data_IF_278560837395
#
_entry.id   IF_278560837395
#
_cell.length_a   1.000
_cell.length_b   1.000
_cell.length_c   1.000
_cell.angle_alpha   90.00
_cell.angle_beta   90.00
_cell.angle_gamma   90.00
#
_symmetry.space_group_name_H-M   'P 1'
#
loop_
_entity.id
_entity.type
_entity.pdbx_description
1 polymer ?
#
# COMPACT_ATOMS: atom_id res chain seq x y z
N UNK A 1 17.37 8.18 -42.85
CA UNK A 1 17.97 7.44 -41.49
C UNK A 1 19.48 7.97 -42.02
N UNK A 2 19.95 9.07 -41.44
CA UNK A 2 21.48 8.90 -41.46
C UNK A 2 22.34 8.09 -40.80
N UNK A 3 23.39 7.20 -41.14
CA UNK A 3 23.87 6.31 -41.35
C UNK A 3 24.83 6.61 -39.53
N UNK A 4 24.51 5.48 -38.32
CA UNK A 4 25.29 6.06 -36.89
C UNK A 4 26.74 5.51 -37.47
N UNK A 5 27.17 6.77 -37.94
CA UNK A 5 29.37 6.68 -37.70
C UNK A 5 29.37 5.90 -36.65
N UNK A 6 29.25 4.36 -36.44
CA UNK A 6 30.35 3.65 -35.26
C UNK A 6 31.67 4.40 -35.15
N UNK A 7 31.56 5.51 -33.98
CA UNK A 7 33.11 5.93 -34.00
C UNK A 7 33.90 4.96 -33.29
N UNK A 8 34.91 4.66 -33.88
CA UNK A 8 36.21 3.93 -32.82
C UNK A 8 36.17 4.01 -31.78
N UNK A 9 35.96 2.81 -30.90
CA UNK A 9 36.13 2.75 -29.73
C UNK A 9 37.25 3.45 -28.68
N UNK A 10 38.36 3.57 -29.60
CA UNK A 10 39.23 4.38 -29.32
C UNK A 10 39.63 5.97 -29.22
N UNK A 11 38.66 6.75 -30.30
CA UNK A 11 38.57 8.05 -31.04
C UNK A 11 37.69 9.07 -29.56
N UNK A 12 38.40 9.52 -29.03
CA UNK A 12 37.60 11.27 -27.94
C UNK A 12 37.55 12.16 -28.75
N UNK A 13 37.83 11.99 -30.10
CA UNK A 13 38.21 13.37 -31.33
C UNK A 13 36.92 12.96 -32.62
N UNK A 14 36.41 13.96 -32.65
CA UNK A 14 35.90 14.01 -33.84
C UNK A 14 36.40 15.16 -35.11
N UNK A 15 36.31 14.75 -36.48
CA UNK A 15 37.09 16.25 -37.09
C UNK A 15 36.15 16.90 -37.04
N UNK A 16 36.84 18.28 -37.06
CA UNK A 16 35.84 19.39 -37.21
C UNK A 16 34.57 19.86 -38.41
N UNK A 17 35.15 19.34 -39.24
CA UNK A 17 34.60 19.48 -40.59
C UNK A 17 33.35 18.44 -40.64
N UNK A 18 33.48 17.47 -39.76
CA UNK A 18 32.02 16.99 -39.28
C UNK A 18 31.36 17.16 -38.48
N UNK A 19 31.66 18.03 -37.96
CA UNK A 19 30.43 19.14 -36.83
C UNK A 19 29.60 20.18 -38.16
N UNK A 20 28.33 20.29 -38.46
CA UNK A 20 27.85 21.13 -38.69
C UNK A 20 27.68 22.41 -38.07
N UNK A 21 27.60 23.71 -38.26
CA UNK A 21 27.23 24.80 -37.79
C UNK A 21 25.64 24.73 -37.18
N UNK A 22 25.65 24.63 -35.74
CA UNK A 22 24.39 24.62 -34.76
C UNK A 22 23.62 23.15 -35.42
N UNK A 23 24.20 22.16 -35.85
CA UNK A 23 23.52 21.02 -35.58
C UNK A 23 24.08 20.17 -34.26
N UNK A 24 23.83 19.66 -33.66
CA UNK A 24 23.71 18.77 -32.70
C UNK A 24 23.99 17.15 -33.20
N UNK A 25 25.74 17.32 -32.73
CA UNK A 25 26.56 15.92 -33.13
C UNK A 25 26.59 15.01 -32.08
N UNK A 26 25.89 13.98 -31.79
CA UNK A 26 25.97 12.79 -31.08
C UNK A 26 27.80 11.99 -31.35
N UNK A 27 28.04 11.56 -29.68
CA UNK A 27 29.35 11.02 -29.37
C UNK A 27 29.26 10.38 -28.40
N UNK A 28 29.69 9.20 -28.10
CA UNK A 28 29.86 8.28 -27.16
C UNK A 28 31.51 7.70 -26.34
N UNK A 29 31.52 8.69 -25.36
CA UNK A 29 32.83 8.29 -24.72
C UNK A 29 32.62 7.06 -23.49
N UNK A 30 33.65 6.14 -23.22
CA UNK A 30 33.45 6.00 -21.92
C UNK A 30 32.01 5.15 -21.50
N UNK A 31 31.08 4.90 -22.10
CA UNK A 31 29.70 4.50 -21.67
C UNK A 31 28.91 5.88 -21.83
N UNK A 32 28.99 7.38 -22.17
CA UNK A 32 28.46 8.18 -21.34
C UNK A 32 28.12 8.98 -23.01
N UNK A 33 26.50 9.51 -23.29
CA UNK A 33 26.23 9.75 -24.54
C UNK A 33 26.42 11.23 -24.19
N UNK A 34 26.94 11.87 -25.01
CA UNK A 34 27.37 13.12 -25.44
C UNK A 34 26.61 13.96 -26.45
N UNK A 35 26.44 15.42 -26.47
CA UNK A 35 25.96 16.05 -27.74
C UNK A 35 27.00 16.72 -28.02
N UNK A 36 27.82 17.36 -29.07
CA UNK A 36 28.66 18.00 -29.57
C UNK A 36 27.97 19.31 -30.47
N UNK A 37 28.59 20.94 -29.99
CA UNK A 37 27.58 21.73 -31.02
C UNK A 37 29.14 22.38 -31.62
N UNK A 38 28.80 23.03 -32.59
CA UNK A 38 29.67 23.16 -33.56
C UNK A 38 29.25 25.35 -33.83
N UNK A 39 29.63 26.05 -32.98
CA UNK A 39 29.00 27.72 -33.24
C UNK A 39 29.93 28.25 -34.31
N UNK A 40 28.92 29.43 -34.72
CA UNK A 40 29.91 30.26 -36.17
C UNK A 40 31.10 30.91 -35.16
N UNK A 41 31.34 31.25 -34.40
CA UNK A 41 32.57 31.70 -33.99
C UNK A 41 33.62 30.97 -33.57
N UNK A 42 33.82 29.27 -33.91
CA UNK A 42 34.55 28.67 -34.08
C UNK A 42 34.59 27.35 -32.70
N UNK A 43 33.82 28.00 -31.64
CA UNK A 43 33.88 27.15 -30.68
C UNK A 43 32.97 26.06 -30.37
N UNK A 44 33.06 24.66 -29.68
CA UNK A 44 32.35 23.76 -29.87
C UNK A 44 32.07 23.62 -28.41
N UNK A 45 31.03 23.26 -27.98
CA UNK A 45 30.73 22.71 -26.87
C UNK A 45 30.23 21.33 -26.42
N UNK A 46 31.13 21.03 -25.37
CA UNK A 46 30.90 18.97 -25.37
C UNK A 46 29.47 19.41 -23.90
N UNK A 47 27.98 18.45 -24.67
CA UNK A 47 27.18 18.74 -23.54
C UNK A 47 26.93 17.06 -23.20
N UNK A 48 26.40 16.94 -21.73
CA UNK A 48 25.93 15.41 -21.75
C UNK A 48 24.53 15.44 -22.59
N UNK A 49 24.51 14.10 -23.82
CA UNK A 49 24.00 14.06 -24.70
C UNK A 49 22.65 13.79 -24.47
N UNK A 50 22.12 13.37 -23.04
CA UNK A 50 20.31 13.17 -23.03
C UNK A 50 19.76 14.67 -22.33
N UNK A 51 18.65 14.42 -22.17
CA UNK A 51 17.74 15.45 -22.33
C UNK A 51 17.44 14.91 -20.35
N UNK A 52 17.68 15.98 -19.59
CA UNK A 52 17.88 16.00 -18.14
C UNK A 52 15.83 15.85 -18.03
N UNK A 53 15.54 16.07 -18.71
CA UNK A 53 13.46 15.49 -18.74
C UNK A 53 13.32 14.55 -18.51
N UNK A 54 13.70 13.75 -19.77
CA UNK A 54 13.45 12.35 -20.29
C UNK A 54 13.99 11.44 -20.74
N UNK A 55 15.81 11.78 -20.76
CA UNK A 55 16.86 10.76 -21.07
C UNK A 55 16.60 10.79 -22.74
N UNK A 56 15.96 11.48 -23.26
CA UNK A 56 15.92 11.44 -24.86
C UNK A 56 17.49 11.87 -25.54
N UNK A 57 18.06 11.20 -26.61
CA UNK A 57 18.50 11.88 -26.99
C UNK A 57 18.85 13.33 -27.24
N UNK A 58 19.64 14.20 -27.82
CA UNK A 58 20.01 15.99 -27.46
C UNK A 58 20.31 15.97 -28.83
N UNK A 59 20.84 14.58 -29.43
CA UNK A 59 20.96 14.90 -30.86
C UNK A 59 20.57 15.33 -32.01
N UNK A 60 19.15 14.34 -31.64
CA UNK A 60 17.69 14.45 -32.14
C UNK A 60 16.93 15.46 -32.33
N UNK A 61 17.65 16.65 -31.51
CA UNK A 61 17.17 18.29 -30.87
C UNK A 61 17.36 19.31 -32.02
N UNK A 62 17.51 20.57 -31.91
CA UNK A 62 18.06 21.48 -32.64
C UNK A 62 18.31 22.86 -31.90
N UNK A 63 19.45 23.72 -32.91
CA UNK A 63 19.77 24.49 -32.00
C UNK A 63 18.58 25.65 -32.45
N UNK A 64 18.16 26.82 -31.35
CA UNK A 64 17.81 27.93 -31.59
C UNK A 64 18.51 29.07 -31.12
N UNK A 65 18.91 30.20 -31.65
CA UNK A 65 20.65 31.03 -31.04
C UNK A 65 20.92 30.35 -30.25
N UNK A 66 21.12 30.62 -29.18
CA UNK A 66 21.99 30.17 -27.91
C UNK A 66 21.46 29.19 -27.27
N UNK A 67 20.36 28.32 -27.71
CA UNK A 67 19.89 27.21 -27.09
C UNK A 67 19.81 26.02 -27.60
N UNK A 68 20.00 24.87 -27.19
CA UNK A 68 20.19 23.51 -27.70
C UNK A 68 18.34 23.20 -26.96
N UNK A 69 17.22 22.99 -27.71
CA UNK A 69 15.73 21.99 -27.46
C UNK A 69 15.94 20.67 -28.20
N UNK A 70 15.48 20.12 -26.98
CA UNK A 70 15.36 18.38 -27.05
C UNK A 70 14.01 18.41 -28.34
N UNK A 71 13.91 17.47 -29.44
CA UNK A 71 13.41 17.08 -30.59
C UNK A 71 12.05 16.63 -30.09
N UNK A 72 11.72 15.95 -29.21
CA UNK A 72 10.31 15.45 -28.63
C UNK A 72 9.59 16.48 -27.61
N UNK A 73 10.29 17.05 -26.57
CA UNK A 73 9.47 17.41 -25.64
C UNK A 73 9.59 18.93 -25.11
N UNK A 74 10.78 19.61 -26.28
CA UNK A 74 11.21 20.89 -26.29
C UNK A 74 11.12 21.44 -25.28
N UNK A 75 12.30 20.74 -24.25
CA UNK A 75 13.53 21.46 -23.17
C UNK A 75 14.48 22.00 -24.00
N UNK A 76 14.48 22.97 -22.98
CA UNK A 76 15.99 24.28 -23.65
C UNK A 76 16.99 23.84 -22.70
N UNK A 77 18.15 24.16 -23.43
CA UNK A 77 19.62 24.13 -22.38
C UNK A 77 20.07 25.52 -23.45
N UNK A 78 20.98 26.25 -22.26
CA UNK A 78 22.02 26.76 -23.05
C UNK A 78 23.08 26.15 -23.69
N UNK A 79 23.45 26.52 -24.98
CA UNK A 79 24.59 25.73 -25.81
C UNK A 79 25.87 25.34 -24.59
N UNK A 80 26.02 26.96 -24.40
CA UNK A 80 27.69 27.05 -23.68
C UNK A 80 27.96 26.43 -22.52
N UNK A 81 26.29 26.24 -21.30
CA UNK A 81 26.92 26.40 -20.09
C UNK A 81 26.02 25.30 -19.48
N UNK A 82 25.04 24.58 -20.45
CA UNK A 82 24.23 23.26 -20.19
C UNK A 82 23.04 23.89 -19.52
N UNK A 83 23.12 24.92 -18.86
CA UNK A 83 21.92 25.39 -17.83
C UNK A 83 20.75 25.72 -18.34
N UNK A 84 19.53 25.08 -17.97
CA UNK A 84 17.97 25.31 -18.43
C UNK A 84 17.76 26.75 -18.10
N UNK A 85 16.92 27.78 -18.90
CA UNK A 85 17.10 29.21 -18.83
C UNK A 85 15.70 29.07 -18.09
N UNK A 86 14.39 28.55 -18.02
CA UNK A 86 13.60 28.38 -17.51
C UNK A 86 13.40 27.83 -15.87
N UNK A 87 14.32 26.70 -15.80
CA UNK A 87 14.75 26.46 -14.42
C UNK A 87 16.92 26.17 -14.29
N UNK A 88 17.02 27.11 -13.42
CA UNK A 88 18.38 27.11 -13.69
C UNK A 88 19.31 26.25 -12.72
N UNK A 89 18.27 25.34 -11.81
CA UNK A 89 18.56 24.62 -11.18
C UNK A 89 18.99 23.04 -11.91
N UNK A 90 18.40 23.02 -12.89
CA UNK A 90 18.71 22.21 -14.37
C UNK A 90 19.87 22.34 -14.91
N UNK A 91 21.21 21.50 -15.30
CA UNK A 91 22.05 21.90 -16.18
C UNK A 91 22.51 20.21 -16.52
N UNK A 92 22.94 20.19 -18.00
CA UNK A 92 23.78 19.40 -18.58
C UNK A 92 25.31 19.57 -17.72
N UNK A 93 25.79 18.19 -17.83
CA UNK A 93 27.04 18.29 -17.44
C UNK A 93 28.05 19.02 -18.61
N UNK A 94 29.05 19.91 -18.65
CA UNK A 94 29.92 20.23 -19.84
C UNK A 94 31.09 19.14 -19.52
N UNK A 95 31.90 19.33 -20.90
CA UNK A 95 32.80 18.53 -20.64
C UNK A 95 33.77 19.27 -21.24
N UNK A 96 35.37 19.83 -21.10
CA UNK A 96 36.55 19.99 -21.76
C UNK A 96 36.15 19.76 -22.79
N UNK A 97 36.49 20.64 -23.63
CA UNK A 97 36.60 20.50 -25.00
C UNK A 97 38.20 21.11 -25.48
N UNK A 98 38.84 20.92 -27.01
CA UNK A 98 39.94 21.62 -26.87
C UNK A 98 39.94 21.51 -28.84
N UNK A 99 40.23 22.38 -29.56
CA UNK A 99 40.57 21.62 -31.54
C UNK A 99 42.13 21.98 -31.23
N UNK A 100 42.43 20.44 -31.64
CA UNK A 100 44.20 20.72 -32.55
C UNK A 100 44.40 19.87 -33.42
N UNK A 101 45.02 20.20 -34.50
CA UNK A 101 45.04 19.60 -35.57
C UNK A 101 44.14 19.60 -36.57
N UNK A 102 42.97 20.45 -36.70
CA UNK A 102 41.47 20.36 -37.27
C UNK A 102 40.48 18.98 -36.65
N UNK A 103 40.79 18.79 -35.45
CA UNK A 103 39.92 17.59 -34.48
C UNK A 103 39.71 18.56 -33.72
N UNK A 104 38.46 17.93 -33.03
CA UNK A 104 37.52 18.47 -31.32
C UNK A 104 38.04 17.37 -30.85
N UNK A 105 38.85 17.40 -29.49
CA UNK A 105 39.25 16.63 -28.64
C UNK A 105 37.98 16.85 -27.50
N UNK A 106 37.58 15.89 -26.86
CA UNK A 106 36.90 16.09 -25.36
C UNK A 106 37.88 15.21 -24.61
N UNK A 107 37.69 15.99 -23.35
CA UNK A 107 38.45 15.47 -22.21
C UNK A 107 37.69 13.85 -21.45
N UNK A 108 38.67 13.12 -22.00
CA UNK A 108 37.81 11.63 -21.60
C UNK A 108 38.30 11.52 -20.05
N UNK A 109 39.09 12.10 -19.60
CA UNK A 109 39.36 11.91 -17.90
C UNK A 109 38.13 12.59 -17.36
N UNK A 110 37.50 13.91 -17.76
CA UNK A 110 36.37 14.19 -16.91
C UNK A 110 35.12 13.79 -17.65
N UNK A 111 35.00 13.00 -18.78
CA UNK A 111 34.14 11.74 -19.38
C UNK A 111 33.78 10.13 -18.19
N UNK A 112 35.02 10.19 -18.27
CA UNK A 112 35.21 8.91 -17.35
C UNK A 112 34.91 9.06 -15.68
N UNK A 113 35.68 10.23 -15.18
CA UNK A 113 35.28 10.75 -14.10
C UNK A 113 33.85 11.03 -13.65
N UNK A 114 32.88 11.11 -14.68
CA UNK A 114 31.71 11.66 -14.83
C UNK A 114 30.56 10.03 -14.66
N UNK A 115 31.16 9.05 -15.17
CA UNK A 115 30.79 7.67 -15.68
C UNK A 115 30.88 7.62 -14.47
N UNK A 116 31.67 7.26 -13.41
CA UNK A 116 32.50 6.39 -12.55
C UNK A 116 30.82 7.38 -11.21
N UNK A 117 30.86 8.66 -11.28
CA UNK A 117 29.86 9.01 -10.32
C UNK A 117 28.68 8.68 -10.49
N UNK A 118 28.27 8.72 -12.35
CA UNK A 118 26.75 8.07 -12.86
C UNK A 118 26.67 7.35 -13.81
N UNK A 119 26.68 6.20 -12.82
CA UNK A 119 26.94 4.41 -13.24
C UNK A 119 25.37 4.70 -13.79
N UNK A 120 25.42 4.38 -15.11
CA UNK A 120 24.13 3.48 -15.93
C UNK A 120 23.56 2.48 -15.99
N UNK A 121 21.76 2.97 -15.25
CA UNK A 121 21.06 1.54 -14.92
C UNK A 121 20.99 0.21 -16.03
N UNK A 122 21.07 0.78 -17.21
CA UNK A 122 20.76 0.05 -18.13
C UNK A 122 22.18 -0.69 -18.71
N UNK A 123 22.85 -1.69 -19.08
CA UNK A 123 24.06 -1.59 -19.75
C UNK A 123 23.55 -1.98 -21.33
N UNK A 124 24.57 -1.46 -22.28
CA UNK A 124 24.24 -1.15 -23.32
C UNK A 124 24.40 -2.33 -24.25
N UNK A 125 23.30 -2.51 -25.37
CA UNK A 125 23.27 -3.77 -26.35
C UNK A 125 21.19 -3.96 -26.47
N UNK A 126 20.58 -3.22 -25.67
CA UNK A 126 19.26 -3.10 -25.72
C UNK A 126 18.60 -2.05 -26.65
N UNK A 127 17.52 -1.97 -27.52
CA UNK A 127 16.96 -0.93 -28.05
C UNK A 127 16.30 -0.09 -26.87
N UNK A 128 15.73 -1.08 -25.61
CA UNK A 128 15.16 0.05 -24.59
C UNK A 128 16.10 0.43 -23.26
N UNK A 129 17.23 0.09 -23.71
CA UNK A 129 19.06 0.46 -22.86
C UNK A 129 19.11 1.80 -23.18
N UNK A 130 18.67 1.75 -24.87
CA UNK A 130 18.79 3.78 -25.24
C UNK A 130 17.12 4.49 -24.87
N UNK A 131 16.20 4.03 -24.01
CA UNK A 131 15.21 4.89 -23.52
C UNK A 131 14.43 4.66 -22.23
N UNK A 132 15.73 3.81 -21.45
CA UNK A 132 15.12 3.41 -20.55
C UNK A 132 15.39 3.92 -18.97
N UNK A 133 16.99 5.19 -19.01
CA UNK A 133 17.33 5.32 -17.47
C UNK A 133 16.48 6.51 -17.33
N UNK A 134 15.42 6.36 -16.78
CA UNK A 134 14.77 7.49 -16.25
C UNK A 134 13.90 6.54 -14.81
N UNK A 135 13.89 6.82 -14.06
CA UNK A 135 13.34 6.18 -12.42
C UNK A 135 12.19 7.22 -12.03
N UNK A 136 11.48 6.65 -11.19
CA UNK A 136 10.17 7.09 -10.91
C UNK A 136 10.57 8.87 -10.43
N UNK A 137 9.92 9.68 -11.05
CA UNK A 137 10.12 11.29 -10.62
C UNK A 137 8.72 11.27 -9.57
N UNK A 138 8.93 12.81 -9.09
CA UNK A 138 7.65 13.61 -8.38
C UNK A 138 6.20 13.17 -9.33
N UNK A 139 6.72 13.84 -10.70
CA UNK A 139 5.21 13.81 -11.30
C UNK A 139 4.49 12.16 -11.91
N UNK A 140 5.77 11.75 -12.12
CA UNK A 140 5.12 9.98 -12.85
C UNK A 140 5.94 8.92 -11.28
N UNK A 141 5.32 9.22 -10.17
CA UNK A 141 5.81 8.51 -8.84
C UNK A 141 5.61 7.10 -9.38
N UNK A 142 4.74 6.13 -9.84
CA UNK A 142 4.43 5.52 -10.63
C UNK A 142 4.69 4.64 -11.90
N UNK A 143 6.17 5.42 -12.59
CA UNK A 143 6.28 4.95 -13.67
C UNK A 143 7.29 3.61 -13.20
N UNK A 144 8.03 3.30 -12.54
CA UNK A 144 8.62 2.18 -12.09
C UNK A 144 7.80 0.77 -11.89
N UNK A 145 6.88 1.05 -11.57
CA UNK A 145 5.58 0.18 -11.04
C UNK A 145 4.78 -0.27 -11.95
N UNK A 146 4.77 0.70 -13.45
CA UNK A 146 3.99 0.48 -14.22
C UNK A 146 4.86 -0.68 -15.66
N UNK A 147 6.13 -0.09 -15.54
CA UNK A 147 7.76 -0.35 -16.00
C UNK A 147 7.70 -2.51 -15.46
N UNK A 148 7.52 -2.64 -14.57
CA UNK A 148 7.53 -3.93 -13.34
C UNK A 148 6.28 -4.47 -14.66
N UNK A 149 4.91 -3.85 -13.88
CA UNK A 149 4.36 -4.78 -14.57
C UNK A 149 4.12 -4.97 -15.97
N UNK A 150 4.60 -4.47 -16.94
CA UNK A 150 4.69 -3.86 -17.97
C UNK A 150 5.39 -5.61 -18.57
N UNK A 151 6.77 -5.33 -17.40
CA UNK A 151 7.96 -6.03 -18.09
C UNK A 151 8.14 -7.54 -18.10
N UNK A 152 7.20 -7.65 -16.94
CA UNK A 152 6.85 -9.24 -16.00
C UNK A 152 5.75 -9.68 -15.88
N UNK A 153 4.65 -8.71 -15.72
CA UNK A 153 3.29 -8.75 -15.57
C UNK A 153 3.13 -9.20 -13.88
N UNK A 154 1.99 -10.18 -13.45
CA UNK A 154 2.06 -10.18 -11.99
C UNK A 154 2.81 -11.47 -11.83
N UNK A 155 3.49 -11.61 -12.29
CA UNK A 155 4.74 -13.31 -11.67
C UNK A 155 5.40 -12.83 -10.34
N UNK A 156 5.91 -11.46 -10.38
CA UNK A 156 6.73 -10.86 -9.55
C UNK A 156 6.26 -10.72 -8.27
N UNK A 157 4.90 -9.81 -8.47
CA UNK A 157 4.11 -8.86 -7.59
C UNK A 157 3.11 -10.35 -6.80
N UNK A 158 2.54 -10.96 -7.33
CA UNK A 158 1.50 -11.84 -6.85
C UNK A 158 0.16 -11.35 -7.60
N UNK A 159 -0.81 -12.37 -6.99
CA UNK A 159 -1.95 -12.48 -8.48
C UNK A 159 -2.85 -11.18 -7.88
N UNK A 160 -2.67 -10.26 -7.03
CA UNK A 160 -3.22 -9.27 -6.54
C UNK A 160 -2.41 -7.99 -6.72
N UNK A 161 -1.64 -8.23 -7.40
CA UNK A 161 -0.03 -6.96 -7.25
C UNK A 161 0.25 -6.88 -5.93
N UNK A 162 1.59 -5.94 -5.65
CA UNK A 162 2.23 -5.44 -4.40
C UNK A 162 1.51 -5.31 -3.53
N UNK A 163 2.16 -5.93 -1.78
CA UNK A 163 1.94 -6.02 -1.01
C UNK A 163 2.41 -5.79 0.34
N UNK A 164 1.43 -5.22 1.41
CA UNK A 164 1.74 -4.30 2.33
C UNK A 164 1.48 -4.85 4.02
N UNK A 165 2.12 -4.51 4.72
CA UNK A 165 1.40 -5.05 6.36
C UNK A 165 1.01 -3.36 6.50
N UNK A 166 0.34 -3.69 7.82
CA UNK A 166 -0.29 -2.32 8.96
C UNK A 166 -1.42 -1.73 7.65
N UNK A 167 -1.86 -0.81 8.73
CA UNK A 167 -3.27 0.49 7.79
C UNK A 167 -2.74 1.53 6.95
N UNK A 168 -3.08 2.33 6.56
CA UNK A 168 -2.71 3.12 6.02
C UNK A 168 -2.30 5.04 6.82
N UNK A 169 -1.53 5.47 6.76
CA UNK A 169 -0.46 6.33 7.21
C UNK A 169 -1.53 7.14 8.10
N UNK A 170 -1.77 7.35 9.69
CA UNK A 170 -2.77 8.47 10.15
C UNK A 170 -2.65 9.55 10.01
N UNK A 171 -1.48 10.23 9.27
CA UNK A 171 -1.79 11.14 8.71
C UNK A 171 -2.64 11.70 7.41
N UNK A 172 -2.70 10.66 7.10
CA UNK A 172 -3.30 10.61 5.24
C UNK A 172 -4.85 10.15 6.15
N UNK A 173 -5.08 10.20 7.40
CA UNK A 173 -7.04 9.95 7.85
C UNK A 173 -7.56 10.94 8.76
N UNK A 174 -8.75 11.17 8.83
CA UNK A 174 -9.22 12.46 9.62
C UNK A 174 -8.61 11.68 11.03
N UNK A 175 -8.35 12.79 11.91
CA UNK A 175 -8.08 12.77 13.30
C UNK A 175 -8.85 12.97 14.27
N UNK A 176 -8.70 12.14 15.34
CA UNK A 176 -9.01 12.34 16.23
C UNK A 176 -8.79 13.60 17.53
N UNK A 177 -7.86 14.24 17.06
CA UNK A 177 -8.06 15.20 17.55
C UNK A 177 -8.19 16.43 16.94
N UNK A 178 -9.17 16.40 15.75
CA UNK A 178 -10.41 17.27 15.22
C UNK A 178 -10.96 17.39 15.83
N UNK A 179 -11.86 16.60 16.74
CA UNK A 179 -12.73 16.42 17.40
C UNK A 179 -12.69 17.10 18.93
N UNK A 180 -13.69 18.02 18.86
CA UNK A 180 -14.06 18.76 20.36
C UNK A 180 -15.06 18.19 20.92
N UNK A 181 -14.68 17.79 22.53
CA UNK A 181 -16.53 17.69 23.10
C UNK A 181 -16.81 18.91 23.74
N UNK A 182 -18.01 19.07 23.45
CA UNK A 182 -18.73 20.00 24.22
C UNK A 182 -19.39 18.99 25.46
N UNK A 183 -18.41 19.95 26.87
CA UNK A 183 -19.03 20.14 27.82
C UNK A 183 -20.42 20.12 28.61
N UNK A 184 -21.01 19.37 29.61
CA UNK A 184 -22.20 19.63 30.24
C UNK A 184 -22.39 21.10 31.19
N UNK A 185 -23.62 21.96 31.26
CA UNK A 185 -23.59 23.05 31.77
C UNK A 185 -24.99 22.92 32.40
N UNK A 186 -25.61 24.48 32.07
CA UNK A 186 -26.67 24.75 32.71
C UNK A 186 -27.85 23.97 32.43
N UNK A 187 -28.26 22.92 31.00
CA UNK A 187 -29.09 22.42 30.73
C UNK A 187 -28.62 20.77 31.06
N UNK A 188 -27.69 20.46 31.66
CA UNK A 188 -27.48 19.31 31.96
C UNK A 188 -26.09 19.49 33.29
N UNK A 189 -26.33 19.71 34.32
CA UNK A 189 -25.10 19.95 35.15
C UNK A 189 -24.07 18.85 35.08
N UNK A 190 -22.81 19.16 35.71
CA UNK A 190 -21.71 18.17 35.40
C UNK A 190 -22.05 17.68 36.13
N UNK A 191 -21.28 16.34 36.22
CA UNK A 191 -21.23 14.91 37.66
C UNK A 191 -20.00 15.60 38.27
N UNK A 192 -20.44 16.03 39.85
CA UNK A 192 -19.52 16.05 40.85
C UNK A 192 -17.87 14.43 40.71
N UNK A 193 -16.92 15.75 41.63
CA UNK A 193 -15.57 15.05 41.52
C UNK A 193 -15.82 13.40 41.91
N UNK A 194 -17.28 13.14 43.10
CA UNK A 194 -17.12 12.03 43.64
C UNK A 194 -18.25 10.77 42.99
N UNK A 195 -18.60 11.27 42.22
CA UNK A 195 -20.15 10.99 41.49
C UNK A 195 -19.18 9.42 40.51
N UNK A 196 -19.71 8.20 40.80
CA UNK A 196 -19.23 7.04 39.83
C UNK A 196 -19.41 7.33 38.19
N UNK A 197 -18.63 7.24 37.34
CA UNK A 197 -18.71 6.86 35.79
C UNK A 197 -18.65 5.29 35.57
N UNK A 198 -19.76 5.05 35.19
CA UNK A 198 -20.24 3.58 34.52
C UNK A 198 -19.67 3.77 32.88
N UNK A 199 -18.00 2.88 32.98
CA UNK A 199 -17.62 2.78 31.60
C UNK A 199 -18.57 1.47 31.42
N UNK A 200 -18.89 0.43 31.87
CA UNK A 200 -19.38 -0.82 31.38
C UNK A 200 -19.87 -0.58 30.15
N UNK A 201 -20.20 -1.86 29.43
CA UNK A 201 -20.61 -2.53 27.87
C UNK A 201 -21.07 -3.65 27.76
N UNK A 202 -22.29 -3.97 27.53
CA UNK A 202 -23.24 -4.72 27.34
C UNK A 202 -23.10 -5.17 26.05
N UNK A 203 -22.68 -6.04 25.73
CA UNK A 203 -22.65 -6.87 24.19
C UNK A 203 -23.78 -7.69 24.24
N UNK A 204 -24.63 -6.70 22.96
CA UNK A 204 -26.20 -7.71 22.73
C UNK A 204 -26.91 -8.20 24.10
N UNK A 205 -26.94 -6.99 24.59
CA UNK A 205 -28.32 -6.59 25.63
C UNK A 205 -28.99 -7.69 25.58
N UNK A 206 -29.90 -7.90 24.52
CA UNK A 206 -31.39 -8.73 24.26
C UNK A 206 -30.97 -10.24 24.04
N UNK A 207 -29.25 -10.57 24.08
CA UNK A 207 -29.13 -12.35 23.96
C UNK A 207 -29.58 -12.72 24.99
N UNK A 208 -29.86 -13.75 25.39
CA UNK A 208 -30.31 -14.92 26.34
C UNK A 208 -28.94 -14.85 27.15
N UNK A 209 -27.87 -14.64 26.41
CA UNK A 209 -26.42 -15.13 27.73
C UNK A 209 -25.41 -13.35 26.51
N UNK A 210 -26.06 -12.12 27.34
CA UNK A 210 -25.40 -10.65 26.94
C UNK A 210 -23.59 -11.22 27.53
N UNK A 211 -23.05 -10.16 26.91
CA UNK A 211 -21.48 -10.39 27.61
C UNK A 211 -21.34 -8.70 28.07
N UNK A 212 -20.74 -8.53 29.34
CA UNK A 212 -20.57 -7.35 29.89
C UNK A 212 -18.92 -7.71 29.48
N UNK A 213 -18.31 -6.10 29.40
CA UNK A 213 -17.01 -5.55 29.72
C UNK A 213 -16.84 -4.56 30.43
N UNK A 214 -16.14 -4.33 31.05
CA UNK A 214 -16.07 -3.16 32.57
C UNK A 214 -15.18 -2.05 31.76
N UNK A 215 -15.08 -1.94 30.63
CA UNK A 215 -14.63 -0.68 29.75
C UNK A 215 -14.75 -1.03 28.09
N UNK A 216 -15.07 0.24 27.73
CA UNK A 216 -15.35 0.76 26.26
C UNK A 216 -14.09 0.41 25.05
N UNK A 217 -13.56 -0.58 25.88
CA UNK A 217 -12.03 -1.00 24.88
C UNK A 217 -12.31 -2.79 24.63
N UNK A 218 -11.57 -2.79 23.27
CA UNK A 218 -11.48 -4.45 23.37
C UNK A 218 -10.61 -4.56 22.10
N UNK A 219 -9.94 -6.01 22.47
CA UNK A 219 -8.71 -6.46 21.67
C UNK A 219 -9.47 -7.39 20.16
N UNK A 220 -9.17 -6.27 19.29
CA UNK A 220 -10.00 -6.70 18.13
C UNK A 220 -9.41 -7.92 17.21
N UNK A 221 -10.10 -8.17 16.05
CA UNK A 221 -9.56 -9.42 15.30
C UNK A 221 -8.11 -9.19 14.76
N UNK A 222 -7.62 -10.79 15.47
CA UNK A 222 -5.92 -10.49 14.73
C UNK A 222 -5.87 -11.83 14.93
N UNK A 223 -5.86 -12.79 14.08
CA UNK A 223 -5.60 -14.02 13.47
C UNK A 223 -4.09 -14.50 14.29
N UNK A 224 -4.40 -15.67 14.44
CA UNK A 224 -2.98 -16.65 15.15
C UNK A 224 -2.44 -17.37 13.54
N UNK A 225 -1.49 -17.05 13.34
CA UNK A 225 -0.13 -17.12 12.39
C UNK A 225 -0.20 -15.52 11.79
N UNK A 226 -0.53 -14.62 11.75
CA UNK A 226 -0.10 -13.24 11.67
C UNK A 226 0.29 -12.61 12.85
N UNK A 227 -0.36 -13.16 14.12
CA UNK A 227 0.44 -12.99 15.43
C UNK A 227 0.89 -14.01 16.07
N UNK A 228 1.88 -13.80 16.72
CA UNK A 228 2.56 -15.46 17.13
C UNK A 228 1.87 -15.61 18.63
N UNK A 229 2.00 -17.07 19.16
CA UNK A 229 1.20 -17.34 19.74
C UNK A 229 1.47 -16.50 21.25
N UNK A 230 2.80 -16.37 21.45
CA UNK A 230 2.98 -15.11 22.95
C UNK A 230 2.28 -14.05 22.79
N UNK A 231 2.09 -13.50 21.66
CA UNK A 231 1.51 -11.99 21.03
C UNK A 231 -0.52 -11.94 21.73
N UNK A 232 -0.90 -13.53 21.09
CA UNK A 232 -2.45 -14.05 21.25
C UNK A 232 -2.59 -14.21 22.89
N UNK A 233 -1.73 -14.59 23.62
CA UNK A 233 -1.62 -15.19 24.88
C UNK A 233 -1.38 -14.05 25.77
N UNK A 234 -0.50 -12.90 25.88
CA UNK A 234 0.17 -11.75 26.01
C UNK A 234 -1.47 -11.28 26.03
N UNK A 235 -2.13 -10.70 24.92
CA UNK A 235 -3.17 -9.60 24.81
C UNK A 235 -4.42 -10.19 25.38
N UNK A 236 -4.49 -11.60 25.00
CA UNK A 236 -5.40 -12.07 25.82
C UNK A 236 -5.47 -11.95 27.53
N UNK A 237 -4.55 -12.07 27.70
CA UNK A 237 -4.46 -11.88 29.78
C UNK A 237 -4.31 -10.46 30.08
N UNK A 238 -4.01 -10.00 29.04
CA UNK A 238 -3.81 -8.21 29.35
C UNK A 238 -5.48 -7.91 29.07
N UNK A 239 -5.42 -8.13 28.24
CA UNK A 239 -7.41 -7.99 28.45
C UNK A 239 -8.77 -8.33 29.48
N UNK A 240 -7.89 -9.67 30.08
CA UNK A 240 -8.20 -10.03 31.17
C UNK A 240 -8.38 -8.85 32.31
N UNK A 241 -6.92 -8.56 32.54
CA UNK A 241 -6.89 -8.01 33.73
C UNK A 241 -7.34 -6.40 33.27
N UNK A 242 -7.05 -6.30 31.85
CA UNK A 242 -8.04 -4.85 32.00
C UNK A 242 -9.91 -4.61 32.00
N UNK A 243 -10.56 -6.36 32.39
CA UNK A 243 -11.83 -6.12 32.26
C UNK A 243 -12.38 -6.72 31.12
N UNK A 244 -11.79 -6.58 29.89
CA UNK A 244 -12.20 -6.52 28.78
C UNK A 244 -12.21 -8.12 27.90
N UNK A 245 -12.47 -7.80 26.49
CA UNK A 245 -12.28 -9.47 25.73
C UNK A 245 -11.55 -9.33 24.77
N UNK A 246 -11.46 -10.20 23.87
CA UNK A 246 -10.52 -10.24 22.61
C UNK A 246 -11.37 -11.05 21.98
N UNK A 247 -10.70 -10.93 20.37
CA UNK A 247 -11.06 -11.76 19.41
C UNK A 247 -9.92 -12.71 19.15
N UNK A 248 -10.78 -13.34 18.36
CA UNK A 248 -9.49 -15.03 18.02
C UNK A 248 -9.65 -14.26 16.59
N UNK A 249 -9.91 -13.73 15.78
CA UNK A 249 -9.89 -13.74 14.54
C UNK A 249 -9.52 -14.37 13.35
N UNK A 250 -9.48 -14.67 11.76
CA UNK A 250 -9.59 -15.84 10.83
C UNK A 250 -9.33 -16.66 10.77
N UNK A 251 -8.12 -17.32 11.77
CA UNK A 251 -7.46 -17.78 12.40
C UNK A 251 -7.59 -19.28 13.11
N UNK A 252 -9.08 -19.28 13.67
CA UNK A 252 -9.14 -20.24 14.38
C UNK A 252 -8.58 -19.96 16.04
N UNK A 253 -9.54 -20.65 17.00
CA UNK A 253 -9.48 -20.38 18.15
C UNK A 253 -8.41 -20.98 18.40
N UNK A 254 -6.88 -20.24 19.26
CA UNK A 254 -5.83 -21.14 20.13
C UNK A 254 -6.30 -21.42 21.42
N UNK A 255 -6.04 -22.38 21.69
CA UNK A 255 -6.75 -23.04 22.88
C UNK A 255 -6.03 -22.29 24.32
N UNK A 256 -5.01 -21.34 24.09
CA UNK A 256 -4.10 -21.00 25.43
C UNK A 256 -4.55 -19.47 24.69
N UNK A 257 -5.76 -18.80 24.10
CA UNK A 257 -5.73 -17.71 24.14
C UNK A 257 -6.73 -17.58 24.96
N UNK A 258 -7.90 -18.51 24.42
CA UNK A 258 -9.26 -18.63 25.27
C UNK A 258 -8.72 -18.85 26.26
N UNK A 259 -8.47 -19.76 27.19
CA UNK A 259 -7.94 -19.76 28.49
C UNK A 259 -7.57 -18.63 29.09
N UNK A 260 -7.00 -17.90 28.61
CA UNK A 260 -6.32 -16.32 29.56
C UNK A 260 -7.47 -15.45 29.41
N UNK A 261 -8.38 -15.48 28.59
CA UNK A 261 -9.73 -14.36 29.12
C UNK A 261 -10.74 -14.90 29.15
N UNK A 262 -11.79 -14.53 29.91
CA UNK A 262 -12.99 -15.45 29.98
C UNK A 262 -14.19 -14.29 29.10
N UNK A 263 -14.00 -13.35 28.21
CA UNK A 263 -14.40 -12.44 27.68
C UNK A 263 -14.34 -12.58 26.30
N UNK A 264 -14.15 -14.01 25.38
CA UNK A 264 -13.90 -14.27 24.21
C UNK A 264 -14.95 -14.26 23.08
N UNK A 265 -14.53 -13.38 22.23
CA UNK A 265 -15.72 -13.03 20.71
C UNK A 265 -14.60 -14.13 19.80
N UNK A 266 -15.80 -15.13 18.87
CA UNK A 266 -15.17 -15.94 18.38
C UNK A 266 -15.67 -15.87 16.61
N UNK A 267 -14.71 -15.79 16.05
CA UNK A 267 -14.62 -14.95 14.29
C UNK A 267 -14.90 -16.40 13.67
N UNK A 268 -16.20 -16.09 12.77
CA UNK A 268 -16.37 -16.77 11.66
C UNK A 268 -16.14 -16.09 9.81
N UNK A 269 -15.01 -16.72 9.83
CA UNK A 269 -14.49 -15.87 8.09
C UNK A 269 -15.24 -17.17 6.97
N UNK A 270 -14.85 -16.67 5.81
CA UNK A 270 -14.74 -17.73 4.16
C UNK A 270 -13.89 -18.47 4.19
N UNK A 271 -13.09 -18.60 5.12
CA UNK A 271 -12.00 -19.82 5.02
C UNK A 271 -12.07 -21.25 5.51
N UNK A 272 -13.57 -21.11 6.57
CA UNK A 272 -13.61 -21.63 8.15
C UNK A 272 -12.54 -22.14 8.64
N UNK A 273 -11.22 -21.33 8.39
CA UNK A 273 -10.21 -22.27 9.35
C UNK A 273 -10.33 -22.23 11.02
N UNK A 274 -10.16 -23.33 11.64
CA UNK A 274 -10.20 -23.88 12.72
C UNK A 274 -11.67 -23.75 13.84
N UNK A 275 -12.88 -23.67 12.63
CA UNK A 275 -14.40 -23.25 13.15
C UNK A 275 -14.41 -24.72 13.23
N UNK A 276 -15.31 -24.74 14.83
CA UNK A 276 -15.64 -26.08 15.03
C UNK A 276 -17.20 -25.47 15.96
N UNK A 277 -18.74 -25.94 16.10
CA UNK A 277 -19.50 -25.46 16.94
C UNK A 277 -19.35 -26.32 18.50
N UNK A 278 -18.08 -27.17 18.74
CA UNK A 278 -17.65 -27.81 20.06
C UNK A 278 -17.30 -26.73 20.83
N UNK A 279 -16.80 -25.37 19.70
CA UNK A 279 -15.74 -24.46 20.68
C UNK A 279 -16.55 -23.20 21.09
N UNK A 280 -18.12 -23.03 20.22
CA UNK A 280 -19.31 -22.65 21.08
C UNK A 280 -19.38 -22.39 22.77
N UNK A 281 -18.84 -23.90 23.15
CA UNK A 281 -19.21 -24.14 24.64
C UNK A 281 -18.46 -23.07 25.80
N UNK A 282 -17.43 -23.06 25.26
CA UNK A 282 -16.38 -21.79 25.76
C UNK A 282 -15.96 -20.08 25.17
N UNK A 283 -17.10 -19.57 24.80
CA UNK A 283 -16.68 -18.54 23.98
C UNK A 283 -18.01 -17.78 24.70
N UNK A 284 -17.77 -16.49 24.57
CA UNK A 284 -19.20 -15.39 25.41
C UNK A 284 -19.52 -14.56 24.32
N UNK A 285 -19.10 -14.28 22.82
CA UNK A 285 -19.63 -13.73 21.58
C UNK A 285 -19.04 -14.77 20.25
N UNK A 286 -19.72 -14.40 19.42
CA UNK A 286 -19.79 -15.14 18.00
C UNK A 286 -20.25 -13.98 17.17
N UNK A 287 -19.10 -13.33 15.69
CA UNK A 287 -19.22 -12.95 14.66
C UNK A 287 -18.85 -13.80 13.57
N UNK A 288 -19.78 -13.39 12.53
CA UNK A 288 -19.41 -13.44 11.05
C UNK A 288 -18.36 -12.34 10.67
N UNK A 289 -17.40 -12.76 9.86
CA UNK A 289 -16.19 -12.00 9.12
C UNK A 289 -16.91 -11.29 8.16
N UNK A 290 -17.69 -10.50 7.28
CA UNK A 290 -18.10 -10.21 6.30
C UNK A 290 -16.67 -8.77 5.20
N UNK A 291 -15.91 -8.52 6.06
CA UNK A 291 -15.02 -7.66 5.61
C UNK A 291 -13.71 -7.17 6.67
N UNK A 292 -13.39 -6.23 6.12
CA UNK A 292 -11.97 -6.02 7.00
C UNK A 292 -11.30 -4.67 6.05
N UNK A 293 -10.67 -3.49 6.52
CA UNK A 293 -10.98 -2.19 6.21
C UNK A 293 -9.59 -2.14 5.02
N UNK A 294 -8.61 -3.07 5.31
CA UNK A 294 -7.04 -3.07 4.15
C UNK A 294 -7.30 -3.93 3.19
N UNK A 295 -8.56 -4.34 2.97
CA UNK A 295 -8.61 -5.86 1.83
C UNK A 295 -9.82 -6.08 1.58
N UNK A 296 -10.81 -5.45 1.53
CA UNK A 296 -12.55 -5.86 1.67
C UNK A 296 -12.65 -5.88 -0.08
N UNK A 297 -13.36 -7.26 0.06
CA UNK A 297 -13.94 -7.98 -1.18
C UNK A 297 -12.77 -8.74 -1.62
N UNK A 298 -11.80 -8.92 -1.22
CA UNK A 298 -10.50 -10.08 -0.82
C UNK A 298 -10.56 -10.84 0.39
N UNK A 299 -10.34 -12.46 0.59
CA UNK A 299 -9.88 -13.15 1.90
C UNK A 299 -9.05 -12.79 2.35
N UNK A 300 -8.66 -13.57 3.59
CA UNK A 300 -7.12 -13.86 4.41
C UNK A 300 -6.08 -14.51 3.44
N UNK A 301 -5.04 -13.74 3.57
CA UNK A 301 -4.02 -15.52 2.96
C UNK A 301 -2.74 -15.19 4.54
N UNK A 302 -2.31 -16.08 4.46
CA UNK A 302 -1.30 -16.35 5.22
C UNK A 302 -0.55 -17.65 4.27
N UNK A 303 0.64 -17.54 4.03
CA UNK A 303 1.62 -18.23 3.34
C UNK A 303 2.60 -19.64 4.29
N UNK A 304 1.94 -20.41 3.34
CA UNK A 304 2.12 -22.21 4.11
C UNK A 304 3.79 -22.39 4.41
N UNK A 305 4.32 -21.16 4.39
CA UNK A 305 5.56 -21.16 5.10
C UNK A 305 5.44 -20.81 6.56
N UNK A 306 4.19 -20.10 6.56
CA UNK A 306 4.19 -19.17 8.33
C UNK A 306 2.90 -21.12 8.73
N UNK A 307 2.01 -21.97 7.81
CA UNK A 307 1.29 -22.66 8.47
C UNK A 307 2.10 -24.44 8.41
N UNK A 308 2.58 -23.92 9.92
CA UNK A 308 3.62 -25.01 10.23
C UNK A 308 3.27 -25.28 11.80
N UNK A 309 3.33 -26.24 12.54
CA UNK A 309 3.02 -26.84 13.55
C UNK A 309 1.70 -26.51 14.25
N UNK A 310 1.56 -25.84 15.36
CA UNK A 310 0.43 -25.41 16.01
C UNK A 310 -0.28 -24.53 14.91
N UNK A 311 0.34 -23.56 14.29
CA UNK A 311 -0.79 -22.90 13.10
C UNK A 311 -1.41 -23.84 12.01
N UNK A 312 -1.24 -24.74 11.76
CA UNK A 312 -1.35 -26.02 10.97
C UNK A 312 -2.72 -26.81 11.38
N UNK A 313 -2.03 -27.44 12.92
CA UNK A 313 -2.99 -27.96 13.69
C UNK A 313 -4.32 -26.95 13.85
N UNK A 314 -4.43 -25.94 14.08
CA UNK A 314 -5.22 -25.08 14.54
C UNK A 314 -5.81 -24.33 13.59
N UNK A 315 -5.69 -24.45 12.61
CA UNK A 315 -6.23 -24.32 10.89
C UNK A 315 -6.81 -25.54 10.42
N UNK A 316 -6.80 -26.87 10.99
CA UNK A 316 -7.03 -27.84 10.45
C UNK A 316 -6.41 -28.03 8.57
N UNK A 317 -4.89 -27.82 8.51
CA UNK A 317 -4.43 -27.38 7.59
C UNK A 317 -3.60 -28.87 7.44
N UNK A 318 -2.56 -29.45 6.02
CA UNK A 318 -1.43 -29.84 6.35
C UNK A 318 -0.32 -28.48 6.29
N UNK A 319 0.87 -28.99 6.82
CA UNK A 319 1.93 -28.04 7.38
C UNK A 319 2.76 -28.30 5.85
N UNK A 320 2.96 -26.60 5.51
CA UNK A 320 3.31 -25.79 4.18
C UNK A 320 2.25 -25.20 3.50
N UNK A 321 0.82 -25.64 3.74
CA UNK A 321 -0.42 -25.62 2.48
C UNK A 321 -0.61 -23.53 3.00
N UNK A 322 -0.41 -22.77 1.87
CA UNK A 322 -1.07 -21.89 1.92
C UNK A 322 -2.56 -21.43 2.48
N UNK A 323 -2.92 -21.14 3.33
CA UNK A 323 -3.79 -20.97 3.71
C UNK A 323 -4.78 -19.20 2.98
N UNK A 324 -5.32 -19.77 1.99
CA UNK A 324 -5.98 -18.28 1.77
C UNK A 324 -7.57 -18.62 1.52
N UNK A 325 -8.18 -17.71 2.21
CA UNK A 325 -9.48 -17.85 2.05
C UNK A 325 -10.22 -17.16 0.82
N UNK A 326 -11.38 -17.61 0.81
CA UNK A 326 -12.25 -16.88 -0.95
C UNK A 326 -12.78 -15.34 0.11
N UNK A 327 -13.05 -14.63 -1.37
CA UNK A 327 -13.77 -13.42 -0.92
C UNK A 327 -15.06 -13.44 0.12
N UNK A 328 -15.59 -14.31 0.05
CA UNK A 328 -17.47 -14.49 0.44
C UNK A 328 -17.07 -16.05 0.99
N UNK A 329 -18.18 -16.48 1.95
CA UNK A 329 -18.36 -18.03 1.77
C UNK A 329 -19.32 -18.49 0.67
N UNK A 330 -18.51 -19.62 -0.10
CA UNK A 330 -18.73 -19.94 -1.58
C UNK A 330 -20.37 -20.30 -1.93
N UNK A 331 -20.52 -21.16 -0.93
CA UNK A 331 -21.68 -21.60 -0.63
C UNK A 331 -23.19 -20.84 -0.33
N UNK A 332 -22.83 -20.14 0.54
CA UNK A 332 -24.17 -18.76 0.87
C UNK A 332 -24.23 -17.84 -0.20
N UNK A 333 -25.01 -17.80 -0.91
CA UNK A 333 -25.53 -16.85 -1.72
C UNK A 333 -26.78 -15.57 -1.53
N UNK A 334 -27.34 -16.08 -0.02
CA UNK A 334 -28.35 -15.04 0.31
C UNK A 334 -28.04 -14.63 1.75
N UNK A 335 -28.75 -13.57 2.14
CA UNK A 335 -28.99 -13.23 3.58
C UNK A 335 -28.96 -14.57 4.78
N UNK A 336 -30.61 -15.46 3.89
CA UNK A 336 -30.99 -16.20 4.81
C UNK A 336 -29.98 -17.06 5.53
N UNK A 337 -29.15 -17.69 4.74
CA UNK A 337 -28.11 -18.99 5.45
C UNK A 337 -27.55 -17.96 6.45
N UNK A 338 -27.26 -16.99 6.37
CA UNK A 338 -26.48 -16.46 7.66
C UNK A 338 -27.49 -16.48 8.70
N UNK A 339 -28.68 -16.27 8.66
CA UNK A 339 -29.57 -16.23 9.68
C UNK A 339 -29.97 -17.54 10.25
N UNK A 340 -29.77 -18.49 9.13
CA UNK A 340 -30.11 -20.22 9.52
C UNK A 340 -29.01 -20.63 10.26
N UNK A 341 -27.79 -19.74 9.95
CA UNK A 341 -26.81 -20.12 10.68
C UNK A 341 -26.72 -19.34 12.48
N UNK A 342 -26.93 -18.37 12.29
CA UNK A 342 -26.81 -17.49 13.25
C UNK A 342 -27.89 -18.32 14.33
N UNK A 343 -29.06 -18.84 13.97
CA UNK A 343 -30.23 -19.74 14.59
C UNK A 343 -29.34 -20.96 15.17
N UNK A 344 -28.84 -21.52 14.82
CA UNK A 344 -28.04 -22.82 15.00
C UNK A 344 -26.98 -22.35 16.14
N UNK A 345 -25.83 -21.15 15.95
CA UNK A 345 -24.99 -20.75 16.95
C UNK A 345 -25.67 -20.53 18.09
N UNK A 346 -27.05 -19.43 18.06
CA UNK A 346 -27.71 -19.31 19.35
C UNK A 346 -28.12 -20.96 20.20
N UNK A 347 -28.39 -21.61 19.09
CA UNK A 347 -29.06 -23.12 19.57
C UNK A 347 -27.91 -23.81 20.47
N UNK A 348 -26.66 -23.89 19.90
CA UNK A 348 -25.75 -24.86 20.33
C UNK A 348 -25.36 -23.92 21.64
N UNK A 349 -24.66 -22.46 21.63
CA UNK A 349 -24.73 -21.73 22.65
C UNK A 349 -25.16 -21.48 23.74
N UNK A 350 -26.55 -21.66 23.76
CA UNK A 350 -27.39 -21.24 24.94
C UNK A 350 -27.86 -19.72 24.79
N UNK A 351 -27.10 -19.17 23.30
CA UNK A 351 -28.01 -17.49 23.06
C UNK A 351 -27.08 -16.71 23.69
N UNK A 352 -25.78 -16.46 23.43
CA UNK A 352 -24.67 -15.57 23.47
C UNK A 352 -24.74 -14.25 22.17
N UNK A 353 -24.07 -13.66 22.65
CA UNK A 353 -24.48 -12.23 21.39
C UNK A 353 -23.83 -12.72 20.15
N UNK A 354 -24.56 -12.71 18.94
CA UNK A 354 -24.11 -12.40 17.02
C UNK A 354 -23.85 -11.31 17.06
N UNK A 355 -23.16 -10.87 16.47
CA UNK A 355 -22.18 -10.32 15.66
C UNK A 355 -21.82 -10.10 13.69
N UNK A 356 -22.11 -9.11 13.44
CA UNK A 356 -21.34 -8.48 12.14
C UNK A 356 -20.07 -7.85 11.92
N UNK A 357 -19.22 -8.37 11.59
CA UNK A 357 -18.22 -7.62 11.36
C UNK A 357 -18.13 -7.42 9.70
N UNK A 358 -18.27 -5.98 9.55
CA UNK A 358 -17.71 -5.50 7.82
C UNK A 358 -17.11 -4.17 8.14
N UNK A 359 -16.84 -4.26 6.76
CA UNK A 359 -15.48 -3.20 6.26
C UNK A 359 -16.43 -1.58 6.20
N UNK A 360 -16.31 -0.62 6.39
CA UNK A 360 -17.10 0.73 6.10
C UNK A 360 -17.03 1.14 4.80
N UNK A 361 -18.05 0.15 4.08
CA UNK A 361 -18.11 0.60 2.37
C UNK A 361 -19.24 0.80 2.35
N UNK A 362 -20.35 0.35 1.69
CA UNK A 362 -22.06 0.51 1.42
C UNK A 362 -22.38 1.07 2.89
N UNK A 363 -22.10 1.68 3.55
CA UNK A 363 -22.58 1.31 5.48
C UNK A 363 -23.80 1.12 5.85
N UNK A 364 -24.82 1.78 5.59
CA UNK A 364 -26.50 1.85 5.49
C UNK A 364 -26.67 0.58 4.45
N UNK A 365 -26.34 0.26 3.59
CA UNK A 365 -27.28 -1.08 3.01
C UNK A 365 -26.71 -2.35 3.71
N UNK A 366 -25.42 -2.25 4.14
CA UNK A 366 -24.15 -3.44 4.88
C UNK A 366 -24.99 -3.48 6.18
N UNK A 367 -25.57 -2.65 6.57
CA UNK A 367 -26.53 -2.56 8.41
C UNK A 367 -27.44 -2.95 8.48
N UNK A 368 -28.28 -2.65 7.35
CA UNK A 368 -29.71 -3.86 6.45
C UNK A 368 -29.76 -5.07 6.54
N UNK A 369 -29.25 -5.75 5.77
CA UNK A 369 -28.34 -6.98 5.58
C UNK A 369 -28.08 -7.50 6.60
N UNK A 370 -27.39 -6.88 7.77
CA UNK A 370 -27.02 -7.34 9.10
C UNK A 370 -28.11 -7.36 10.60
N UNK A 371 -28.61 -5.97 10.01
CA UNK A 371 -30.29 -6.59 10.75
C UNK A 371 -31.32 -7.61 10.49
N UNK A 372 -31.03 -7.64 9.22
CA UNK A 372 -32.08 -8.67 8.42
C UNK A 372 -31.75 -10.28 9.25
N UNK A 373 -30.66 -10.27 9.29
CA UNK A 373 -29.58 -11.73 10.25
C UNK A 373 -29.87 -11.48 11.51
N UNK A 374 -30.65 -10.56 12.03
CA UNK A 374 -30.94 -10.72 13.51
C UNK A 374 -29.79 -10.86 14.62
N UNK A 375 -28.52 -9.88 13.90
CA UNK A 375 -27.63 -9.75 15.22
C UNK A 375 -27.24 -8.83 16.22
N UNK A 376 -26.51 -8.65 17.23
CA UNK A 376 -27.28 -8.22 18.56
C UNK A 376 -26.09 -6.69 18.35
N UNK A 377 -24.97 -7.49 17.60
CA UNK A 377 -23.95 -5.93 17.49
C UNK A 377 -23.20 -6.21 16.34
N UNK A 378 -22.20 -4.74 15.39
CA UNK A 378 -22.40 -4.74 14.44
C UNK A 378 -20.78 -3.86 14.80
N UNK A 379 -19.31 -4.98 14.13
CA UNK A 379 -17.97 -3.80 14.00
C UNK A 379 -17.79 -3.40 13.22
N UNK A 380 -17.71 -2.17 13.08
CA UNK A 380 -17.68 -1.05 11.79
C UNK A 380 -15.61 -0.93 11.76
N UNK A 381 -15.38 -1.64 10.34
CA UNK A 381 -13.79 -1.33 10.49
C UNK A 381 -13.95 -0.65 9.14
N UNK A 382 -12.91 0.70 10.05
CA UNK A 382 -13.21 2.02 8.94
C UNK A 382 -11.58 2.03 8.70
N UNK A 383 -11.31 2.54 7.40
CA UNK A 383 -10.65 2.99 6.78
C UNK A 383 -9.30 3.26 7.51
N UNK A 384 -8.26 2.49 6.89
CA UNK A 384 -6.77 2.97 8.16
C UNK A 384 -6.93 1.68 9.36
N UNK A 385 -7.78 0.63 9.35
CA UNK A 385 -7.34 -0.94 9.73
C UNK A 385 -6.09 -1.54 9.43
N UNK A 386 -5.54 -2.16 9.89
CA UNK A 386 -4.19 -2.81 9.97
C UNK A 386 -4.68 -4.18 9.45
N UNK A 387 -3.54 -4.65 8.67
CA UNK A 387 -4.06 -6.32 8.07
C UNK A 387 -2.22 -6.79 8.71
N UNK A 388 -1.84 -8.04 8.54
CA UNK A 388 -0.19 -8.32 8.40
C UNK A 388 -0.25 -9.06 6.88
N UNK A 389 -1.35 -9.02 5.98
CA UNK A 389 -1.07 -8.76 4.47
C UNK A 389 -2.39 -8.11 4.13
N UNK A 390 -1.96 -7.23 2.57
CA UNK A 390 -3.38 -7.01 1.88
C UNK A 390 -2.58 -6.34 0.62
N UNK A 391 -3.36 -6.22 -0.40
CA UNK A 391 -2.61 -5.72 -2.19
C UNK A 391 -2.82 -4.48 -1.86
N UNK A 392 -1.69 -3.34 -2.34
CA UNK A 392 -1.24 -2.07 -2.06
C UNK A 392 -2.84 -1.24 -2.06
N UNK A 393 -3.08 -1.62 -3.46
CA UNK A 393 -4.04 -1.14 -4.24
C UNK A 393 -5.71 -1.01 -3.23
N UNK A 394 -6.03 -2.36 -2.76
CA UNK A 394 -7.04 -2.38 -1.91
C UNK A 394 -6.98 -1.34 -0.58
N UNK A 395 -5.94 -1.61 0.01
CA UNK A 395 -5.49 -0.86 1.38
C UNK A 395 -5.17 0.58 1.38
N UNK A 396 -4.61 0.89 0.37
CA UNK A 396 -4.79 2.70 -0.02
C UNK A 396 -6.09 3.38 -0.91
N UNK A 397 -6.76 2.53 -1.35
CA UNK A 397 -7.56 2.90 -1.90
C UNK A 397 -9.65 3.03 -1.27
N UNK A 398 -9.71 1.98 -0.74
CA UNK A 398 -10.69 1.52 -0.07
C UNK A 398 -11.23 1.91 1.36
N UNK A 399 -12.70 1.64 1.56
CA UNK A 399 -12.93 2.23 2.58
C UNK A 399 -13.71 3.47 3.05
N UNK A 400 -14.74 3.58 4.11
CA UNK A 400 -14.76 4.87 4.60
C UNK A 400 -14.17 5.22 5.86
N UNK A 401 -13.72 6.27 6.35
CA UNK A 401 -12.34 6.34 7.39
C UNK A 401 -13.46 6.15 8.55
N UNK A 402 -12.70 5.88 10.16
CA UNK A 402 -13.33 5.45 10.87
C UNK A 402 -14.59 6.55 11.75
N UNK A 403 -14.12 7.51 12.01
CA UNK A 403 -14.49 8.71 12.30
C UNK A 403 -15.92 9.07 11.53
N UNK A 404 -16.03 9.46 10.39
CA UNK A 404 -17.54 9.47 9.38
C UNK A 404 -18.27 8.24 9.33
N UNK A 405 -17.78 6.70 9.02
CA UNK A 405 -18.29 5.78 9.12
C UNK A 405 -19.00 5.63 10.23
N UNK A 406 -18.49 5.87 12.03
CA UNK A 406 -18.94 5.20 13.24
C UNK A 406 -20.07 6.95 12.99
N UNK A 407 -20.32 7.97 12.88
CA UNK A 407 -21.65 8.84 12.37
C UNK A 407 -22.24 8.26 11.86
N UNK A 408 -22.02 7.99 10.16
CA UNK A 408 -23.27 7.42 9.80
C UNK A 408 -23.53 6.36 10.35
N UNK A 409 -23.16 5.35 10.98
CA UNK A 409 -23.62 4.24 11.06
C UNK A 409 -24.51 4.26 12.43
N UNK A 410 -24.55 4.89 13.04
CA UNK A 410 -25.08 5.65 14.60
C UNK A 410 -26.70 6.45 14.07
N UNK A 411 -25.89 6.97 13.04
CA UNK A 411 -27.64 8.06 12.50
C UNK A 411 -28.72 7.04 11.87
N UNK A 412 -28.05 5.93 10.94
CA UNK A 412 -28.46 4.83 10.32
C UNK A 412 -29.54 3.99 11.64
N UNK A 413 -28.66 3.72 12.67
CA UNK A 413 -29.42 3.11 13.60
C UNK A 413 -30.20 3.62 14.15
N UNK A 414 -30.09 4.83 14.68
CA UNK A 414 -31.40 5.78 15.29
C UNK A 414 -32.55 5.60 14.16
N UNK A 415 -32.79 5.40 12.73
CA UNK A 415 -33.44 5.53 12.19
C UNK A 415 -34.57 4.44 11.66
N UNK A 416 -33.46 3.08 11.49
CA UNK A 416 -34.45 1.98 11.86
C UNK A 416 -34.76 1.48 13.31
N UNK A 417 -34.40 2.33 14.50
CA UNK A 417 -35.18 1.62 15.57
C UNK A 417 -34.08 0.78 16.07
#
# INVERSE_FOLDING_TARGET
>A
MPSVSVVDEDENTVHLQDLELDVPYPLTIAGVDLVLIRRPDGSVSALYGRCAHRGVPLADGHVEGNTLVCGVHGWRYDVATGIAPVNNSVALATFPTEIRDGRVHVDRTAVSEYAARHPRAVPAGDYQAQFSDVGATPEEPFVADIRELAGHGLTRLGMHGKTGAMGVPRAELPSWNSIQFVTAQLARPPLLDDEPVDTRVVVGPTAARPLTLDIPLMVTDMSFGALSQEAKVALAAGAELAGTGICSGEGGMLPEEQQANSKYFYELASGRFGWSFDRLDVVQAFHFKGGQAAKTGTGGHLSGKKVVGKIAEVRGLAPGTDAISPARFPDWTSVDQYVDFAAQVRERSGGIPIGYKMSAQRIEEDIDAALTIGVDYIIIDGRGGGTGAAPLIFRENISVPTIPAVARARRHLDRCG
#
